data_IF_775630336594
#
_entry.id   IF_775630336594
#
_cell.length_a   1.000
_cell.length_b   1.000
_cell.length_c   1.000
_cell.angle_alpha   90.00
_cell.angle_beta   90.00
_cell.angle_gamma   90.00
#
_symmetry.space_group_name_H-M   'P 1'
#
loop_
_entity.id
_entity.type
_entity.pdbx_description
1 polymer ?
#
# COMPACT_ATOMS: atom_id res chain seq x y z
N UNK A 1 17.47 -87.69 70.14
CA UNK A 1 18.40 -86.75 70.25
C UNK A 1 19.04 -86.34 68.86
N UNK A 2 19.60 -87.83 68.19
CA UNK A 2 19.84 -87.62 66.61
C UNK A 2 19.23 -87.35 65.70
N UNK A 3 17.52 -87.47 65.66
CA UNK A 3 16.76 -87.05 64.71
C UNK A 3 16.43 -85.16 64.87
N UNK A 4 16.37 -84.79 66.15
CA UNK A 4 16.04 -83.61 66.39
C UNK A 4 17.21 -82.29 65.95
N UNK A 5 18.75 -82.88 65.92
CA UNK A 5 19.91 -81.89 65.10
C UNK A 5 19.35 -81.89 64.02
N UNK A 6 19.33 -83.13 63.02
CA UNK A 6 19.00 -82.94 61.42
C UNK A 6 18.06 -82.06 61.40
N UNK A 7 17.14 -81.76 61.97
CA UNK A 7 15.03 -81.66 61.36
C UNK A 7 15.65 -80.04 61.93
N UNK A 8 16.52 -79.43 62.98
CA UNK A 8 16.69 -78.43 63.16
C UNK A 8 17.80 -77.80 61.80
N UNK A 9 18.93 -78.44 61.85
CA UNK A 9 19.97 -78.12 60.80
C UNK A 9 18.88 -78.06 59.09
N UNK A 10 18.06 -78.83 58.87
CA UNK A 10 17.43 -78.77 57.99
C UNK A 10 16.31 -77.31 58.01
N UNK A 11 15.73 -76.94 59.10
CA UNK A 11 15.26 -75.68 59.11
C UNK A 11 16.17 -74.23 59.35
N UNK A 12 17.47 -74.73 59.99
CA UNK A 12 18.26 -73.01 59.75
C UNK A 12 18.55 -73.21 58.19
N UNK A 13 18.97 -74.36 57.51
CA UNK A 13 19.47 -74.22 56.15
C UNK A 13 18.30 -73.36 54.65
N UNK A 14 16.88 -74.23 55.22
CA UNK A 14 16.00 -73.90 54.52
C UNK A 14 15.22 -71.81 54.69
N UNK A 15 15.61 -71.42 56.15
CA UNK A 15 15.84 -70.22 56.37
C UNK A 15 16.35 -68.97 55.58
N UNK A 16 17.71 -69.69 55.79
CA UNK A 16 19.00 -69.01 54.96
C UNK A 16 18.71 -69.30 53.50
N UNK A 17 17.83 -69.85 52.45
CA UNK A 17 17.60 -70.50 51.67
C UNK A 17 16.52 -69.58 51.18
N UNK A 18 15.49 -69.42 51.80
CA UNK A 18 14.28 -68.98 51.28
C UNK A 18 14.72 -66.83 51.22
N UNK A 19 15.94 -66.77 52.54
CA UNK A 19 16.08 -64.98 52.34
C UNK A 19 17.12 -65.20 51.44
N UNK A 20 18.24 -65.93 50.87
CA UNK A 20 18.98 -65.69 49.19
C UNK A 20 17.55 -65.83 48.22
N UNK A 21 16.99 -66.73 48.03
CA UNK A 21 15.73 -66.39 46.89
C UNK A 21 14.89 -65.28 46.84
N UNK A 22 14.70 -64.56 48.17
CA UNK A 22 14.24 -63.29 48.07
C UNK A 22 14.66 -62.27 47.69
N UNK A 23 16.27 -62.26 48.46
CA UNK A 23 17.13 -61.26 47.89
C UNK A 23 17.39 -61.31 46.17
N UNK A 24 17.34 -62.53 46.30
CA UNK A 24 17.95 -62.40 45.40
C UNK A 24 16.94 -62.55 43.80
N UNK A 25 15.76 -62.63 43.88
CA UNK A 25 14.88 -62.08 43.40
C UNK A 25 14.60 -60.52 43.60
N UNK A 26 14.55 -59.71 44.38
CA UNK A 26 14.63 -58.45 44.76
C UNK A 26 15.75 -57.75 43.96
N UNK A 27 16.81 -58.37 44.08
CA UNK A 27 18.46 -57.97 43.13
C UNK A 27 17.94 -58.15 41.97
N UNK A 28 17.18 -58.75 41.49
CA UNK A 28 16.80 -59.28 39.63
C UNK A 28 17.39 -60.58 39.48
N UNK A 29 18.28 -60.76 40.27
CA UNK A 29 20.36 -61.74 39.57
C UNK A 29 19.49 -63.12 39.39
N UNK A 30 18.61 -63.90 40.64
CA UNK A 30 18.29 -65.02 40.03
C UNK A 30 17.28 -65.30 38.99
N UNK A 31 17.21 -66.45 37.95
CA UNK A 31 16.59 -67.16 37.42
C UNK A 31 15.12 -67.58 37.86
N UNK A 32 13.76 -67.32 37.27
CA UNK A 32 12.68 -67.76 37.67
C UNK A 32 12.45 -69.63 38.40
N UNK A 33 13.19 -70.37 36.87
CA UNK A 33 13.67 -71.65 37.66
C UNK A 33 14.58 -71.99 38.77
N UNK A 34 15.70 -71.02 38.59
CA UNK A 34 16.47 -71.64 40.32
C UNK A 34 14.96 -71.19 41.25
N UNK A 35 14.46 -70.06 41.51
CA UNK A 35 13.92 -69.71 42.32
C UNK A 35 12.78 -70.65 42.54
N UNK A 36 12.51 -70.93 41.45
CA UNK A 36 10.99 -72.40 41.57
C UNK A 36 11.44 -73.28 41.80
N UNK A 37 13.14 -73.98 41.94
CA UNK A 37 13.62 -75.58 42.12
C UNK A 37 13.61 -74.89 43.86
N UNK A 38 14.03 -73.87 44.07
CA UNK A 38 14.39 -73.69 45.66
C UNK A 38 12.80 -73.60 46.33
N UNK A 39 11.46 -73.50 45.44
CA UNK A 39 10.52 -73.00 46.24
C UNK A 39 9.97 -74.61 46.64
N UNK A 40 9.91 -75.26 45.80
CA UNK A 40 9.90 -76.82 45.38
C UNK A 40 10.72 -77.55 46.34
N UNK A 41 11.88 -77.48 46.70
CA UNK A 41 12.94 -78.25 47.57
C UNK A 41 12.00 -78.25 49.20
N UNK A 42 12.01 -76.44 49.33
CA UNK A 42 11.50 -76.66 50.68
C UNK A 42 9.79 -76.40 51.10
N UNK A 43 9.22 -76.74 49.95
CA UNK A 43 7.75 -77.43 49.92
C UNK A 43 8.06 -79.09 49.80
N UNK A 44 8.61 -79.21 49.40
CA UNK A 44 8.75 -81.17 49.27
C UNK A 44 9.37 -81.47 51.10
N UNK A 45 10.57 -80.43 51.53
CA UNK A 45 11.25 -81.02 52.80
C UNK A 45 9.90 -80.32 54.21
N UNK A 46 9.12 -79.50 53.84
CA UNK A 46 8.31 -79.23 54.94
C UNK A 46 6.61 -80.35 54.61
N UNK A 47 6.52 -80.96 53.48
CA UNK A 47 5.99 -82.04 53.48
C UNK A 47 6.20 -83.38 54.29
N UNK A 48 7.32 -83.36 54.01
CA UNK A 48 8.17 -84.70 54.77
C UNK A 48 8.36 -84.48 56.20
N UNK A 49 8.50 -83.62 56.56
CA UNK A 49 8.73 -82.98 57.99
C UNK A 49 7.15 -83.12 58.90
N UNK A 50 6.16 -82.45 58.28
CA UNK A 50 4.93 -82.76 58.30
C UNK A 50 4.28 -84.45 58.34
N UNK A 51 4.70 -84.83 56.99
CA UNK A 51 4.41 -86.55 57.46
C UNK A 51 5.16 -87.39 58.57
N UNK A 52 6.64 -87.11 58.88
CA UNK A 52 6.90 -87.33 60.04
C UNK A 52 6.77 -86.92 61.08
N UNK A 53 6.04 -85.79 61.84
CA UNK A 53 5.38 -85.09 62.53
C UNK A 53 4.10 -86.03 62.67
N UNK A 54 3.33 -86.20 61.89
CA UNK A 54 2.39 -87.21 61.86
C UNK A 54 2.33 -88.68 62.52
N UNK A 55 3.64 -88.70 62.43
CA UNK A 55 3.89 -90.63 62.25
C UNK A 55 4.18 -90.55 63.81
N UNK A 56 4.70 -89.34 64.67
CA UNK A 56 5.92 -89.24 66.12
C UNK A 56 4.90 -88.42 66.95
N UNK A 57 4.13 -87.71 66.50
CA UNK A 57 3.92 -86.86 67.63
C UNK A 57 4.34 -85.72 68.67
N UNK A 58 5.31 -85.69 68.14
CA UNK A 58 6.41 -84.78 68.82
C UNK A 58 6.66 -83.28 68.96
N UNK A 59 6.74 -82.75 69.86
CA UNK A 59 6.28 -81.03 69.99
C UNK A 59 7.55 -80.46 68.78
N UNK A 60 8.36 -80.45 68.63
CA UNK A 60 9.51 -80.33 68.17
C UNK A 60 9.45 -79.91 66.79
N UNK A 61 9.32 -81.20 66.34
CA UNK A 61 8.95 -81.41 64.98
C UNK A 61 8.03 -80.60 64.50
N UNK A 62 6.87 -80.08 65.34
CA UNK A 62 6.23 -79.03 64.50
C UNK A 62 6.25 -77.38 64.57
N UNK A 63 7.34 -77.37 65.42
CA UNK A 63 7.71 -76.06 64.90
C UNK A 63 8.95 -75.98 63.65
N UNK A 64 9.00 -76.71 63.52
CA UNK A 64 10.46 -76.77 62.43
C UNK A 64 9.62 -77.17 60.95
N UNK A 65 8.64 -77.99 61.33
CA UNK A 65 7.59 -77.99 60.01
C UNK A 65 6.81 -76.57 59.71
N UNK A 66 6.31 -75.72 60.54
CA UNK A 66 5.60 -74.48 60.88
C UNK A 66 6.50 -73.69 59.74
N UNK A 67 7.81 -73.68 60.61
CA UNK A 67 9.05 -72.61 60.10
C UNK A 67 9.25 -73.00 58.77
N UNK A 68 9.55 -74.35 58.35
CA UNK A 68 9.50 -74.46 56.49
C UNK A 68 8.47 -74.14 55.55
N UNK A 69 7.27 -74.37 56.10
CA UNK A 69 6.17 -73.86 55.42
C UNK A 69 6.50 -72.40 55.29
N UNK A 70 6.76 -71.48 56.96
CA UNK A 70 6.86 -70.26 55.93
C UNK A 70 8.25 -69.46 55.35
N UNK A 71 9.00 -70.50 55.22
CA UNK A 71 10.15 -70.32 54.20
C UNK A 71 9.57 -70.84 53.02
N UNK A 72 8.73 -71.98 52.64
CA UNK A 72 8.40 -71.89 51.05
C UNK A 72 7.25 -71.06 50.65
N UNK A 73 6.52 -70.47 51.60
CA UNK A 73 5.76 -69.41 51.37
C UNK A 73 7.01 -68.73 50.82
N UNK A 74 7.52 -67.90 51.60
CA UNK A 74 8.25 -66.50 51.15
C UNK A 74 9.30 -66.59 49.95
N UNK A 75 9.45 -68.71 49.79
CA UNK A 75 10.38 -68.82 48.36
C UNK A 75 9.31 -68.49 46.76
N UNK A 76 8.13 -68.95 47.45
CA UNK A 76 6.69 -68.63 46.84
C UNK A 76 6.91 -67.42 45.93
N UNK A 77 6.69 -66.45 47.06
CA UNK A 77 6.31 -64.79 47.04
C UNK A 77 7.59 -64.30 46.14
N UNK A 78 8.94 -64.62 46.41
CA UNK A 78 9.94 -64.35 45.91
C UNK A 78 9.77 -64.46 44.07
N UNK A 79 9.28 -65.97 43.44
CA UNK A 79 9.36 -66.02 42.45
C UNK A 79 8.03 -64.99 41.74
N UNK A 80 6.73 -64.92 42.54
CA UNK A 80 5.60 -63.84 42.24
C UNK A 80 5.95 -62.66 41.74
N UNK A 81 6.97 -62.02 42.85
CA UNK A 81 7.34 -60.97 42.76
C UNK A 81 8.91 -60.63 41.30
N UNK A 82 9.45 -61.37 41.21
CA UNK A 82 10.39 -61.57 39.83
C UNK A 82 9.47 -61.82 38.69
N UNK A 83 8.24 -62.18 38.37
CA UNK A 83 7.13 -62.81 37.24
C UNK A 83 7.04 -60.73 37.41
N UNK A 84 6.16 -60.66 38.62
CA UNK A 84 5.92 -59.27 38.61
C UNK A 84 6.60 -57.73 37.67
N UNK A 85 8.06 -57.85 38.66
CA UNK A 85 9.09 -57.19 37.73
C UNK A 85 9.27 -57.31 36.79
N UNK A 86 9.47 -58.86 36.00
CA UNK A 86 9.44 -58.55 34.40
C UNK A 86 8.56 -58.61 33.61
N UNK A 87 6.93 -58.52 34.47
CA UNK A 87 5.82 -57.59 33.65
C UNK A 87 6.32 -56.21 33.13
N UNK A 88 6.78 -55.85 34.24
CA UNK A 88 6.44 -53.98 34.46
C UNK A 88 7.70 -53.90 33.80
N UNK A 89 8.88 -54.08 33.96
CA UNK A 89 10.13 -54.14 32.49
C UNK A 89 9.61 -54.37 31.41
N UNK A 90 8.54 -55.69 30.61
CA UNK A 90 7.81 -55.73 29.63
C UNK A 90 7.08 -54.39 28.94
N UNK A 91 6.43 -53.95 30.13
CA UNK A 91 5.59 -53.02 29.86
C UNK A 91 6.14 -51.46 29.98
N UNK A 92 6.97 -51.37 30.30
CA UNK A 92 8.02 -50.41 30.38
C UNK A 92 8.93 -49.99 28.87
N UNK A 93 9.67 -51.26 28.35
CA UNK A 93 10.06 -51.24 26.71
C UNK A 93 9.04 -50.66 26.13
N UNK A 94 7.47 -51.36 26.39
CA UNK A 94 6.43 -50.99 24.99
C UNK A 94 5.61 -49.77 25.10
N UNK A 95 6.10 -49.02 26.61
CA UNK A 95 5.63 -47.59 26.62
C UNK A 95 7.23 -46.44 25.77
N UNK A 96 8.16 -47.06 25.93
CA UNK A 96 9.07 -46.84 25.53
C UNK A 96 9.09 -46.51 24.15
N UNK A 97 9.16 -47.90 23.23
CA UNK A 97 8.87 -48.01 21.99
C UNK A 97 7.16 -46.88 21.72
N UNK A 98 6.32 -46.89 21.89
CA UNK A 98 5.23 -46.25 21.68
C UNK A 98 5.58 -45.07 21.56
N UNK A 99 6.25 -44.79 22.75
CA UNK A 99 6.74 -42.94 22.95
C UNK A 99 7.38 -42.75 22.02
N UNK A 100 8.45 -43.21 21.45
CA UNK A 100 9.21 -43.07 19.93
C UNK A 100 8.65 -43.27 19.01
N UNK A 101 7.45 -44.30 18.76
CA UNK A 101 6.85 -43.96 17.76
C UNK A 101 5.69 -42.60 17.63
N UNK A 102 4.97 -42.73 18.93
CA UNK A 102 4.81 -41.18 18.62
C UNK A 102 5.58 -40.03 18.41
N UNK A 103 6.67 -39.95 19.11
CA UNK A 103 7.22 -38.45 18.77
C UNK A 103 8.07 -39.04 17.34
N UNK A 104 7.40 -39.55 16.83
CA UNK A 104 8.28 -40.07 15.46
C UNK A 104 7.27 -39.66 14.21
N UNK A 105 6.03 -39.80 14.34
CA UNK A 105 4.58 -39.58 13.66
C UNK A 105 4.72 -38.15 13.90
N UNK A 106 4.63 -37.15 15.29
CA UNK A 106 4.34 -35.88 15.22
C UNK A 106 5.48 -35.06 14.18
N UNK A 107 6.81 -35.37 14.55
CA UNK A 107 7.24 -35.37 13.71
C UNK A 107 7.33 -35.39 12.29
N UNK A 108 6.74 -36.23 11.88
CA UNK A 108 6.41 -36.43 10.22
C UNK A 108 5.37 -35.75 10.47
N UNK A 109 4.20 -35.12 11.09
CA UNK A 109 3.20 -34.11 10.83
C UNK A 109 3.40 -32.81 11.09
N UNK A 110 4.53 -32.46 11.88
CA UNK A 110 5.17 -31.06 11.93
C UNK A 110 5.97 -31.14 10.66
N UNK A 111 5.96 -31.36 9.57
CA UNK A 111 7.22 -31.53 8.96
C UNK A 111 6.40 -31.43 7.40
N UNK A 112 5.13 -32.23 7.37
CA UNK A 112 4.15 -32.16 6.32
C UNK A 112 3.19 -30.80 6.51
N UNK A 113 2.91 -30.52 7.78
CA UNK A 113 1.91 -29.70 8.05
C UNK A 113 2.93 -28.29 7.84
N UNK A 114 4.21 -28.44 8.04
CA UNK A 114 5.08 -27.10 7.54
C UNK A 114 4.82 -26.28 6.23
N UNK A 115 5.10 -27.55 5.18
CA UNK A 115 5.21 -27.63 3.68
C UNK A 115 3.69 -27.31 3.07
N UNK A 116 2.57 -27.64 3.93
CA UNK A 116 1.50 -27.36 3.38
C UNK A 116 1.02 -25.85 3.68
N UNK A 117 1.88 -25.17 5.20
CA UNK A 117 1.57 -23.93 5.68
C UNK A 117 2.49 -22.93 4.73
N UNK A 118 3.46 -23.55 4.67
CA UNK A 118 4.24 -22.74 3.00
C UNK A 118 3.82 -22.58 1.62
N UNK A 119 2.69 -24.04 1.30
CA UNK A 119 2.21 -23.81 -0.12
C UNK A 119 1.39 -23.14 0.08
N UNK A 120 0.68 -23.09 0.80
CA UNK A 120 -0.76 -22.16 1.06
C UNK A 120 -0.21 -20.56 1.61
N UNK A 121 0.64 -20.62 2.29
CA UNK A 121 1.17 -18.83 2.27
C UNK A 121 2.21 -18.37 0.91
N UNK A 122 2.44 -19.57 -0.12
CA UNK A 122 3.16 -19.00 -1.02
C UNK A 122 1.90 -18.99 -2.09
N UNK A 123 0.56 -19.13 -2.13
CA UNK A 123 -0.84 -19.31 -3.22
C UNK A 123 -1.20 -18.06 -2.48
N UNK A 124 -1.69 -18.06 -1.17
CA UNK A 124 -1.94 -16.40 -0.07
C UNK A 124 -1.30 -15.45 -1.05
N UNK A 125 0.17 -15.08 -1.24
CA UNK A 125 0.87 -14.25 -1.60
C UNK A 125 0.94 -14.30 -2.92
N UNK A 126 0.89 -15.14 -3.64
CA UNK A 126 0.58 -14.95 -5.51
C UNK A 126 -1.03 -14.40 -5.82
N UNK A 127 -1.84 -14.76 -4.93
CA UNK A 127 -3.38 -14.46 -5.12
C UNK A 127 -3.19 -12.68 -4.74
N UNK A 128 -2.61 -12.43 -3.57
CA UNK A 128 -2.62 -10.68 -3.42
C UNK A 128 -1.80 -10.01 -4.09
N UNK A 129 -0.81 -10.74 -4.71
CA UNK A 129 0.08 -9.94 -5.61
C UNK A 129 -0.83 -9.81 -6.91
N UNK A 130 -1.23 -10.58 -7.70
CA UNK A 130 -2.34 -10.91 -8.18
C UNK A 130 -3.25 -9.62 -8.09
N UNK A 131 -3.84 -9.19 -7.22
CA UNK A 131 -5.05 -9.09 -7.14
C UNK A 131 -4.53 -7.14 -7.19
N UNK A 132 -3.67 -6.60 -6.42
CA UNK A 132 -2.86 -5.39 -6.28
C UNK A 132 -2.48 -5.25 -7.87
N UNK A 133 -1.46 -6.23 -8.48
CA UNK A 133 -1.34 -5.52 -10.23
C UNK A 133 -3.25 -5.56 -11.06
N UNK A 134 -4.54 -6.16 -10.22
CA UNK A 134 -5.19 -5.81 -11.42
C UNK A 134 -5.54 -4.47 -10.93
N UNK A 135 -5.44 -4.26 -9.55
CA UNK A 135 -5.80 -3.14 -9.11
C UNK A 135 -5.08 -1.84 -9.80
N UNK A 136 -4.05 -1.82 -9.97
CA UNK A 136 -2.67 -0.84 -10.28
C UNK A 136 -2.90 -0.44 -11.52
N UNK A 137 -3.29 -2.08 -12.27
CA UNK A 137 -4.03 -1.62 -14.06
C UNK A 137 -5.51 -0.48 -13.77
N UNK A 138 -6.02 -0.96 -12.70
CA UNK A 138 -7.68 -0.25 -12.85
C UNK A 138 -7.23 1.28 -12.70
N UNK A 139 -6.93 1.34 -11.76
CA UNK A 139 -6.29 2.78 -11.13
C UNK A 139 -5.43 3.32 -12.25
N UNK A 140 -4.39 2.77 -13.31
CA UNK A 140 -3.81 3.10 -14.74
C UNK A 140 -4.55 3.54 -15.63
N UNK A 141 -5.99 2.70 -15.92
CA UNK A 141 -6.74 3.06 -17.06
C UNK A 141 -7.74 4.35 -16.06
N UNK A 142 -8.47 4.48 -14.84
CA UNK A 142 -8.86 5.07 -14.29
C UNK A 142 -8.34 6.53 -14.48
N UNK A 143 -6.94 6.39 -14.33
CA UNK A 143 -6.37 7.73 -14.39
C UNK A 143 -5.86 8.52 -16.03
N UNK A 144 -5.45 7.60 -16.82
CA UNK A 144 -6.19 7.83 -18.60
C UNK A 144 -7.32 8.21 -19.10
N UNK A 145 -8.27 7.88 -18.56
CA UNK A 145 -9.62 8.02 -18.81
C UNK A 145 -10.06 9.71 -18.34
N UNK A 146 -9.39 10.30 -16.92
CA UNK A 146 -9.73 11.04 -16.17
C UNK A 146 -9.00 11.81 -17.29
N UNK A 147 -7.60 12.00 -17.29
CA UNK A 147 -6.64 12.88 -17.96
C UNK A 147 -7.72 12.99 -19.38
N UNK A 148 -7.67 12.14 -19.98
CA UNK A 148 -8.52 12.59 -21.58
C UNK A 148 -9.16 13.18 -21.28
N UNK A 149 -10.48 13.09 -20.71
CA UNK A 149 -11.36 13.94 -20.30
C UNK A 149 -11.08 15.34 -19.59
N UNK A 150 -10.29 15.54 -18.69
CA UNK A 150 -9.89 16.53 -18.45
C UNK A 150 -9.07 17.66 -19.39
N UNK A 151 -8.19 16.73 -20.92
CA UNK A 151 -7.73 17.69 -21.94
C UNK A 151 -8.74 17.78 -22.49
N UNK A 152 -10.14 16.65 -22.88
CA UNK A 152 -11.10 17.44 -23.90
C UNK A 152 -12.03 18.40 -23.38
N UNK A 153 -12.00 18.59 -22.15
CA UNK A 153 -13.03 19.87 -21.75
C UNK A 153 -11.89 20.92 -21.28
N UNK A 154 -10.39 21.11 -21.09
CA UNK A 154 -9.84 22.29 -21.33
C UNK A 154 -9.78 22.86 -23.01
N UNK A 155 -9.00 21.61 -23.96
CA UNK A 155 -9.09 22.01 -25.11
C UNK A 155 -11.05 22.77 -26.11
N UNK A 156 -11.62 22.21 -25.25
CA UNK A 156 -13.13 22.77 -25.63
C UNK A 156 -13.10 24.42 -25.27
N UNK A 157 -12.96 24.07 -23.88
CA UNK A 157 -12.75 25.65 -23.07
C UNK A 157 -12.23 26.48 -23.95
N UNK A 158 -11.00 26.15 -24.08
CA UNK A 158 -9.67 27.00 -24.95
C UNK A 158 -10.01 27.17 -26.43
N UNK A 159 -11.00 26.03 -27.05
CA UNK A 159 -11.47 26.65 -27.99
C UNK A 159 -12.16 27.76 -27.81
N UNK A 160 -13.42 27.49 -27.10
CA UNK A 160 -14.84 28.87 -26.88
C UNK A 160 -14.25 29.72 -26.65
N UNK A 161 -13.05 30.34 -25.19
CA UNK A 161 -12.06 31.01 -25.33
C UNK A 161 -11.55 32.03 -26.62
N UNK A 162 -10.90 31.28 -27.30
CA UNK A 162 -10.56 31.81 -28.72
C UNK A 162 -11.24 32.11 -29.75
N UNK A 163 -12.44 31.48 -30.05
CA UNK A 163 -13.47 31.55 -30.93
C UNK A 163 -13.81 33.59 -30.25
N UNK A 164 -14.64 33.29 -28.95
CA UNK A 164 -15.01 34.06 -28.46
C UNK A 164 -14.08 35.74 -28.74
N UNK A 165 -12.47 35.07 -28.80
CA UNK A 165 -11.54 36.65 -28.65
C UNK A 165 -11.47 37.23 -29.87
N UNK A 166 -11.95 36.12 -30.90
CA UNK A 166 -11.63 36.52 -32.72
C UNK A 166 -12.49 37.09 -32.69
N UNK A 167 -14.14 36.77 -32.54
CA UNK A 167 -15.29 37.35 -32.79
C UNK A 167 -15.14 38.72 -32.08
N UNK A 168 -14.77 38.58 -30.87
CA UNK A 168 -14.31 40.09 -30.62
C UNK A 168 -13.37 40.78 -31.13
N UNK A 169 -12.37 40.48 -32.00
CA UNK A 169 -11.52 41.22 -32.29
C UNK A 169 -12.02 41.94 -33.96
N UNK A 170 -12.78 40.78 -34.64
CA UNK A 170 -13.28 40.65 -35.83
C UNK A 170 -13.89 42.23 -35.78
N UNK A 171 -15.15 42.05 -34.67
CA UNK A 171 -15.73 43.28 -34.24
C UNK A 171 -15.57 44.74 -34.28
N UNK A 172 -14.18 44.47 -33.20
CA UNK A 172 -13.67 46.16 -32.98
C UNK A 172 -12.88 46.35 -34.48
N UNK A 173 -12.38 45.35 -35.47
CA UNK A 173 -11.86 45.18 -36.16
C UNK A 173 -12.64 46.37 -37.82
N UNK A 174 -13.84 45.60 -37.54
CA UNK A 174 -14.94 46.19 -38.15
C UNK A 174 -15.54 47.72 -37.85
N UNK A 175 -15.70 47.50 -36.40
CA UNK A 175 -16.28 49.15 -35.68
C UNK A 175 -14.89 50.13 -36.41
N UNK A 176 -13.33 50.08 -35.93
CA UNK A 176 -12.42 50.93 -36.56
C UNK A 176 -12.66 50.94 -37.66
N UNK A 177 -12.88 49.58 -38.98
CA UNK A 177 -12.93 50.06 -40.47
C UNK A 177 -14.18 51.01 -40.54
N UNK A 178 -15.42 51.11 -40.10
CA UNK A 178 -16.89 52.31 -39.72
C UNK A 178 -16.31 53.32 -39.86
N UNK A 179 -15.57 53.43 -38.33
CA UNK A 179 -14.38 54.67 -37.70
C UNK A 179 -13.76 55.38 -38.64
N UNK A 180 -12.97 54.97 -39.61
CA UNK A 180 -12.21 55.29 -40.66
C UNK A 180 -13.17 55.86 -41.20
N UNK A 181 -13.99 55.40 -42.35
CA UNK A 181 -14.80 55.15 -43.17
C UNK A 181 -15.47 56.81 -42.82
N UNK A 182 -15.97 56.93 -41.54
CA UNK A 182 -16.74 58.09 -40.97
C UNK A 182 -16.01 59.76 -41.04
N UNK A 183 -14.48 59.07 -40.83
CA UNK A 183 -13.42 60.09 -40.93
C UNK A 183 -13.35 60.90 -41.78
N UNK A 184 -12.61 59.84 -42.62
CA UNK A 184 -12.96 59.63 -43.98
C UNK A 184 -13.59 61.00 -44.85
N UNK A 185 -15.04 60.61 -44.93
CA UNK A 185 -15.91 61.21 -45.30
C UNK A 185 -16.09 62.81 -44.20
N UNK A 186 -15.92 62.84 -42.83
CA UNK A 186 -16.28 64.18 -42.51
C UNK A 186 -14.69 64.73 -42.90
N UNK A 187 -13.66 64.62 -43.13
CA UNK A 187 -12.49 65.25 -43.35
C UNK A 187 -12.75 65.18 -45.05
N UNK A 188 -13.18 64.70 -46.05
CA UNK A 188 -13.46 65.43 -46.85
C UNK A 188 -14.58 66.18 -47.17
N UNK A 189 -15.93 66.31 -46.14
CA UNK A 189 -16.44 67.81 -46.32
C UNK A 189 -15.74 68.67 -45.84
N UNK A 190 -14.83 68.94 -44.61
CA UNK A 190 -13.84 69.92 -44.29
C UNK A 190 -13.50 70.45 -44.97
N UNK A 191 -12.63 69.80 -45.97
CA UNK A 191 -11.93 70.13 -46.97
C UNK A 191 -12.54 71.03 -48.51
N UNK A 192 -13.97 70.11 -48.98
CA UNK A 192 -14.75 70.78 -49.87
C UNK A 192 -15.29 72.17 -48.99
N UNK A 193 -15.81 72.08 -47.64
CA UNK A 193 -16.29 73.70 -46.78
C UNK A 193 -14.85 74.83 -47.74
N UNK A 194 -13.76 74.59 -47.09
CA UNK A 194 -12.58 75.52 -46.85
C UNK A 194 -11.99 75.60 -48.29
N UNK A 195 -12.23 74.63 -49.58
CA UNK A 195 -12.48 75.12 -50.63
C UNK A 195 -13.33 75.97 -51.42
N UNK A 196 -14.80 75.72 -50.59
CA UNK A 196 -15.72 76.83 -51.27
C UNK A 196 -15.77 78.33 -50.40
N UNK A 197 -15.01 78.03 -48.86
CA UNK A 197 -14.63 79.66 -48.18
C UNK A 197 -13.44 80.51 -48.69
N UNK A 198 -12.97 79.50 -49.52
CA UNK A 198 -11.38 80.09 -50.49
C UNK A 198 -11.97 80.68 -51.06
N UNK A 199 -12.57 79.90 -52.65
CA UNK A 199 -13.61 80.37 -53.11
C UNK A 199 -14.81 81.68 -53.13
N UNK A 200 -14.81 81.69 -52.26
CA UNK A 200 -15.90 82.95 -51.84
C UNK A 200 -14.81 83.85 -51.23
N UNK A 201 -13.95 83.87 -50.88
CA UNK A 201 -13.09 84.71 -50.16
C UNK A 201 -12.14 85.19 -51.27
N UNK A 202 -11.86 84.37 -52.63
CA UNK A 202 -11.38 85.02 -53.60
C UNK A 202 -12.14 85.97 -54.35
N UNK A 203 -13.43 85.71 -54.40
CA UNK A 203 -14.56 86.24 -55.37
C UNK A 203 -14.84 87.61 -54.53
N UNK A 204 -15.03 87.71 -53.42
CA UNK A 204 -15.49 88.95 -52.55
C UNK A 204 -13.90 89.98 -52.62
N UNK A 205 -12.13 89.57 -53.03
CA UNK A 205 -11.70 90.11 -52.88
C UNK A 205 -11.39 90.66 -54.49
N UNK A 206 -11.69 89.77 -55.60
CA UNK A 206 -12.09 89.50 -56.95
C UNK A 206 -13.18 91.03 -57.22
N UNK A 207 -14.54 91.10 -56.32
CA UNK A 207 -15.07 92.07 -56.38
C UNK A 207 -14.63 93.42 -55.86
N UNK A 208 -14.05 93.37 -54.34
CA UNK A 208 -13.10 94.71 -54.40
C UNK A 208 -12.18 95.25 -55.09
N UNK A 209 -11.33 94.70 -55.74
CA UNK A 209 -10.25 94.95 -56.65
C UNK A 209 -11.00 95.82 -57.90
N UNK A 210 -12.20 94.96 -58.47
CA UNK A 210 -12.75 95.50 -59.32
C UNK A 210 -13.71 97.13 -59.00
N UNK A 211 -13.86 97.30 -57.72
CA UNK A 211 -14.62 98.14 -57.39
C UNK A 211 -13.80 99.17 -57.21
N UNK A 212 -12.45 99.24 -56.78
CA UNK A 212 -11.56 99.73 -56.45
C UNK A 212 -10.98 100.12 -57.61
N UNK A 213 -10.61 99.40 -58.21
CA UNK A 213 -10.13 99.90 -59.78
C UNK A 213 -11.40 100.76 -60.45
N UNK A 214 -12.43 100.09 -60.60
CA UNK A 214 -13.60 101.24 -60.68
C UNK A 214 -13.28 102.64 -60.36
N UNK A 215 -13.19 103.19 -58.88
CA UNK A 215 -12.76 103.71 -58.36
C UNK A 215 -11.75 104.88 -58.25
N UNK A 216 -10.39 103.93 -58.67
CA UNK A 216 -9.18 104.65 -59.33
C UNK A 216 -9.54 105.21 -60.48
N UNK A 217 -10.36 104.58 -61.50
CA UNK A 217 -10.78 105.13 -62.93
C UNK A 217 -11.41 106.31 -62.99
N UNK A 218 -12.00 106.20 -61.99
CA UNK A 218 -12.79 107.79 -61.91
C UNK A 218 -12.38 108.70 -60.95
N UNK A 219 -11.16 108.67 -60.29
CA UNK A 219 -10.52 109.64 -59.81
C UNK A 219 -9.56 109.96 -60.67
N UNK A 220 -9.01 109.01 -61.90
CA UNK A 220 -8.37 108.94 -62.97
C UNK A 220 -8.84 110.24 -63.98
N UNK A 221 -10.15 110.18 -63.90
CA UNK A 221 -10.82 110.53 -64.93
C UNK A 221 -11.04 112.09 -64.52
N UNK A 222 -11.78 112.29 -63.02
CA UNK A 222 -11.45 113.46 -62.53
C UNK A 222 -10.12 113.93 -62.54
N UNK A 223 -8.74 113.88 -62.06
CA UNK A 223 -7.94 114.16 -62.05
C UNK A 223 -7.66 114.52 -63.62
N UNK A 224 -8.08 114.00 -64.80
CA UNK A 224 -7.53 114.51 -66.08
C UNK A 224 -8.66 115.85 -66.07
N UNK A 225 -9.85 115.08 -66.03
CA UNK A 225 -10.85 116.38 -66.02
C UNK A 225 -10.37 118.21 -65.39
N UNK A 226 -9.74 117.40 -64.04
CA UNK A 226 -9.24 119.04 -63.01
C UNK A 226 -7.76 119.12 -63.80
N UNK A 227 -6.94 118.56 -64.56
CA UNK A 227 -5.64 118.91 -65.35
C UNK A 227 -6.17 119.77 -66.30
N UNK A 228 -7.22 119.17 -67.62
CA UNK A 228 -7.95 119.75 -68.67
C UNK A 228 -8.28 120.94 -67.91
N UNK A 229 -8.89 121.41 -66.89
CA UNK A 229 -9.42 122.83 -66.17
C UNK A 229 -8.54 123.23 -65.62
N UNK A 230 -7.40 123.12 -64.94
CA UNK A 230 -6.26 123.76 -64.85
C UNK A 230 -5.34 124.40 -66.45
N UNK A 231 -5.52 123.20 -67.18
CA UNK A 231 -4.52 123.71 -68.52
C UNK A 231 -5.74 124.92 -69.38
N UNK A 232 -6.30 124.92 -68.78
CA UNK A 232 -7.75 125.79 -69.64
C UNK A 232 -7.39 127.38 -68.85
N UNK A 233 -7.22 126.83 -67.72
CA UNK A 233 -7.53 128.01 -66.78
C UNK A 233 -5.81 128.60 -66.83
N UNK A 234 -4.95 128.26 -66.93
CA UNK A 234 -3.59 128.32 -67.64
C UNK A 234 -3.35 129.14 -68.74
N UNK A 235 -4.55 128.88 -69.82
CA UNK A 235 -4.26 129.54 -71.17
C UNK A 235 -5.16 130.70 -70.94
N UNK A 236 -6.15 130.87 -70.52
CA UNK A 236 -6.60 131.81 -70.20
C UNK A 236 -6.06 132.82 -69.43
N UNK A 237 -5.44 132.89 -68.34
CA UNK A 237 -4.55 133.79 -67.55
C UNK A 237 -3.10 134.04 -69.14
N UNK A 238 -2.85 133.03 -69.57
CA UNK A 238 -1.65 133.42 -70.50
C UNK A 238 -2.62 134.44 -71.34
N UNK A 239 -3.62 133.95 -72.13
CA UNK A 239 -4.48 134.60 -72.95
C UNK A 239 -4.44 136.11 -72.63
N UNK A 240 -4.89 136.30 -70.96
CA UNK A 240 -5.57 137.39 -70.43
C UNK A 240 -4.19 138.58 -70.53
N UNK A 241 -2.75 137.62 -70.13
CA UNK A 241 -1.76 138.18 -70.08
C UNK A 241 -0.72 138.94 -71.71
N UNK A 242 -1.23 138.20 -72.37
CA UNK A 242 -1.15 138.44 -74.00
C UNK A 242 -1.99 139.63 -74.60
N UNK A 243 -3.24 139.06 -74.00
CA UNK A 243 -3.75 140.17 -74.32
C UNK A 243 -3.91 141.53 -73.68
N UNK A 244 -3.09 141.67 -72.74
CA UNK A 244 -2.26 142.98 -72.03
C UNK A 244 -1.57 143.98 -72.49
N UNK A 245 -1.15 143.09 -73.70
CA UNK A 245 0.48 143.91 -74.45
C UNK A 245 -0.17 144.73 -75.68
N UNK A 246 -1.37 145.03 -75.96
CA UNK A 246 -1.63 145.70 -77.49
C UNK A 246 -2.68 146.70 -76.96
#
# INVERSE_FOLDING_TARGET
MALTTIVDLIFAGGVVLAGVALAGAALQRAPISMLASVASLEAAGAIGIWVAFALRHDRPLAVAAGGLTACALVAGGAVLLRRALRRVGAMDDRLVEAKADLLAAVEREKSTLGAELELTLARARADSRSLLEEQEREIAEERRTLVAEREHDATTTLGEKLNKVQAQIEHRLAEWSQDLDRTAEATKMRIAELEQRQHQMLREIELRLTADAERLSAESEEQRTGVARLRSELNQTLDDALGAVR
#
